data_IF_209771556104
#
_entry.id   IF_209771556104
#
_cell.length_a   1.000
_cell.length_b   1.000
_cell.length_c   1.000
_cell.angle_alpha   90.00
_cell.angle_beta   90.00
_cell.angle_gamma   90.00
#
_symmetry.space_group_name_H-M   'P 1'
#
loop_
_entity.id
_entity.type
_entity.pdbx_description
1 polymer ?
#
# COMPACT_ATOMS: atom_id res chain seq x y z
N UNK A 1 6.53 -9.58 6.44
CA UNK A 1 7.32 -8.82 5.16
C UNK A 1 5.72 -8.01 4.40
N UNK A 2 4.47 -8.39 4.38
CA UNK A 2 3.34 -7.49 4.23
C UNK A 2 3.46 -6.07 4.26
N UNK A 3 3.62 -6.08 5.78
CA UNK A 3 3.36 -4.78 6.49
C UNK A 3 4.67 -3.59 5.84
N UNK A 4 5.95 -4.39 5.37
CA UNK A 4 7.10 -3.88 4.82
C UNK A 4 6.62 -3.64 3.50
N UNK A 5 5.74 -4.12 2.25
CA UNK A 5 5.36 -4.15 1.13
C UNK A 5 4.72 -2.76 1.43
N UNK A 6 3.57 -3.08 2.08
CA UNK A 6 2.76 -1.94 2.35
C UNK A 6 3.31 -0.70 2.24
N UNK A 7 4.51 -0.37 2.83
CA UNK A 7 4.97 0.83 3.14
C UNK A 7 6.01 0.94 1.73
N UNK A 8 6.51 0.19 1.55
CA UNK A 8 6.84 0.68 -0.01
C UNK A 8 5.82 0.63 -1.05
N UNK A 9 4.63 0.14 -1.28
CA UNK A 9 3.58 0.67 -1.53
C UNK A 9 3.16 2.64 -1.39
N UNK A 10 3.40 2.73 -0.09
CA UNK A 10 3.10 4.36 0.13
C UNK A 10 3.72 5.18 -0.20
N UNK A 11 5.49 4.61 -0.30
CA UNK A 11 6.41 5.28 -0.75
C UNK A 11 6.32 5.45 -2.12
N UNK A 12 5.82 4.11 -3.30
CA UNK A 12 5.85 4.39 -4.51
C UNK A 12 4.39 5.41 -4.91
N UNK A 13 3.14 5.10 -4.16
CA UNK A 13 2.12 6.37 -4.36
C UNK A 13 2.55 7.89 -4.21
N UNK A 14 3.26 7.94 -3.29
CA UNK A 14 4.32 9.46 -2.99
C UNK A 14 4.36 10.29 -4.06
N UNK A 15 5.63 9.07 -4.59
CA UNK A 15 6.79 9.10 -5.73
C UNK A 15 5.72 9.85 -6.92
N UNK A 16 4.82 8.84 -7.28
CA UNK A 16 3.76 8.86 -8.44
C UNK A 16 3.15 10.43 -8.11
N UNK A 17 2.84 10.44 -7.34
CA UNK A 17 1.82 11.89 -6.96
C UNK A 17 2.77 13.01 -7.38
N UNK A 18 4.40 12.74 -6.65
CA UNK A 18 5.13 14.31 -7.37
C UNK A 18 5.60 14.02 -8.51
N UNK A 19 5.74 12.94 -9.49
CA UNK A 19 5.42 12.52 -10.77
C UNK A 19 4.62 13.21 -11.72
N UNK A 20 3.40 13.13 -11.51
CA UNK A 20 2.12 13.37 -11.84
C UNK A 20 1.83 14.64 -11.63
N UNK A 21 2.76 16.05 -10.70
CA UNK A 21 2.99 17.27 -10.67
C UNK A 21 3.89 17.90 -11.75
N UNK A 22 4.89 16.85 -12.73
CA UNK A 22 5.41 17.41 -13.51
C UNK A 22 5.30 16.68 -14.71
N UNK A 23 4.88 15.74 -14.95
CA UNK A 23 4.14 14.83 -16.09
C UNK A 23 2.83 14.65 -15.78
N UNK A 24 1.80 15.54 -16.54
CA UNK A 24 0.86 15.48 -16.93
C UNK A 24 -0.08 13.72 -17.74
N UNK A 25 0.68 13.00 -18.25
CA UNK A 25 0.38 12.11 -18.81
C UNK A 25 0.05 10.62 -18.09
N UNK A 26 0.82 11.13 -16.53
CA UNK A 26 0.94 9.70 -15.67
C UNK A 26 -0.76 9.49 -15.63
N UNK A 27 -1.05 8.14 -15.74
CA UNK A 27 -2.70 8.30 -15.41
C UNK A 27 -3.22 8.39 -13.86
N UNK A 28 -4.50 9.00 -13.66
CA UNK A 28 -4.79 9.32 -12.08
C UNK A 28 -4.76 7.71 -11.62
N UNK A 29 -5.74 6.88 -12.15
CA UNK A 29 -6.23 5.34 -12.01
C UNK A 29 -4.50 4.80 -11.10
N UNK A 30 -3.47 5.38 -11.77
CA UNK A 30 -2.03 4.38 -11.00
C UNK A 30 -2.30 5.09 -9.49
N UNK A 31 -2.53 6.14 -8.98
CA UNK A 31 -2.14 6.51 -7.40
C UNK A 31 -3.57 5.74 -6.96
N UNK A 32 -4.63 5.94 -7.75
CA UNK A 32 -5.70 5.18 -6.43
C UNK A 32 -5.45 4.07 -6.85
N UNK A 33 -4.97 2.91 -7.53
CA UNK A 33 -4.71 1.60 -7.60
C UNK A 33 -3.04 1.65 -6.24
N UNK A 34 -2.40 2.41 -6.23
CA UNK A 34 -1.58 1.95 -4.98
C UNK A 34 -2.19 2.33 -3.80
N UNK A 35 -2.96 3.52 -4.11
CA UNK A 35 -3.73 3.52 -2.73
C UNK A 35 -4.33 2.55 -2.34
N UNK A 36 -5.63 1.71 -3.12
CA UNK A 36 -6.17 0.36 -2.98
C UNK A 36 -5.46 -1.09 -2.72
N UNK A 37 -4.22 -1.18 -3.47
CA UNK A 37 -3.08 -1.85 -2.95
C UNK A 37 -3.00 -1.91 -1.81
N UNK A 38 -2.28 -0.88 -1.10
CA UNK A 38 -1.63 0.07 0.55
C UNK A 38 -3.07 -0.79 1.45
N UNK A 39 -3.78 -1.09 0.93
CA UNK A 39 -5.41 -1.06 2.22
C UNK A 39 -5.16 -3.06 1.79
N UNK A 40 -5.34 -3.80 0.66
CA UNK A 40 -5.34 -4.66 0.38
C UNK A 40 -4.04 -5.46 1.59
N UNK A 41 -3.01 -4.61 1.03
CA UNK A 41 -1.62 -5.49 1.89
C UNK A 41 -1.50 -5.50 3.47
N UNK A 42 -2.44 -4.22 3.84
CA UNK A 42 -2.98 -4.59 5.28
C UNK A 42 -3.84 -5.75 5.76
N UNK A 43 -4.88 -5.44 5.07
CA UNK A 43 -5.71 -6.83 5.36
C UNK A 43 -5.17 -7.90 5.18
N UNK A 44 -4.41 -8.06 4.53
CA UNK A 44 -3.54 -9.62 3.83
C UNK A 44 -2.57 -9.70 5.24
N UNK A 45 -1.62 -8.62 5.47
CA UNK A 45 -1.00 -8.77 6.91
C UNK A 45 -1.64 -9.51 8.22
N UNK A 46 -3.07 -8.76 8.29
CA UNK A 46 -3.95 -9.02 9.02
C UNK A 46 -4.56 -10.58 9.23
N UNK A 47 -4.97 -11.35 7.80
CA UNK A 47 -5.35 -12.51 7.45
C UNK A 47 -3.88 -13.14 7.44
N UNK A 48 -2.97 -13.16 7.31
CA UNK A 48 -1.62 -14.29 7.71
C UNK A 48 -1.01 -14.16 9.05
N UNK A 49 -1.04 -12.82 9.87
CA UNK A 49 -1.31 -12.89 11.15
C UNK A 49 -1.85 -13.68 11.89
N UNK A 50 -3.31 -13.81 11.92
CA UNK A 50 -4.62 -15.02 12.09
C UNK A 50 -4.05 -15.87 11.63
N UNK A 51 -4.32 -16.31 10.18
CA UNK A 51 -3.70 -18.32 10.48
C UNK A 51 -2.70 -18.47 10.48
N UNK A 52 -1.40 -17.89 10.84
CA UNK A 52 -0.16 -18.28 11.66
C UNK A 52 -0.47 -18.29 13.51
N UNK A 53 -1.64 -17.96 13.94
CA UNK A 53 -2.00 -18.15 15.24
C UNK A 53 -1.17 -16.90 15.86
N UNK A 54 -0.96 -15.93 15.15
CA UNK A 54 -0.03 -14.78 16.22
C UNK A 54 -1.11 -13.93 16.31
N UNK A 55 -1.15 -13.25 17.29
CA UNK A 55 -1.71 -12.16 18.18
C UNK A 55 -1.76 -11.06 17.24
N UNK A 56 -2.16 -10.03 17.33
CA UNK A 56 -2.31 -8.65 16.96
C UNK A 56 -2.64 -7.49 18.03
N UNK A 57 -1.53 -6.49 17.52
CA UNK A 57 -1.17 -5.34 18.53
C UNK A 57 -2.11 -4.76 17.18
N UNK A 58 -3.27 -4.48 18.45
CA UNK A 58 -4.36 -3.01 18.03
C UNK A 58 -3.86 -1.98 19.27
N UNK A 59 -3.41 -0.60 18.61
CA UNK A 59 -3.43 0.58 18.85
C UNK A 59 -4.86 1.43 18.87
#
# INVERSE_FOLDING_TARGET
ALHVARTVCRRAERRVITLRHAEPEVPAITVVYLNRLSDLLFVLARVANRRAGAAEVTW
#
